data_IF_746936024923
#
_entry.id   IF_746936024923
#
_cell.length_a   1.000
_cell.length_b   1.000
_cell.length_c   1.000
_cell.angle_alpha   90.00
_cell.angle_beta   90.00
_cell.angle_gamma   90.00
#
_symmetry.space_group_name_H-M   'P 1'
#
loop_
_entity.id
_entity.type
_entity.pdbx_description
1 polymer ?
#
# COMPACT_ATOMS: atom_id res chain seq x y z
N UNK A 1 -43.94 36.32 -18.65
CA UNK A 1 -43.97 35.07 -19.24
C UNK A 1 -42.11 35.14 -18.33
N UNK A 2 -41.94 34.60 -17.08
CA UNK A 2 -40.27 34.23 -16.51
C UNK A 2 -40.28 32.73 -16.87
N UNK A 3 -38.81 32.26 -17.28
CA UNK A 3 -38.39 31.39 -17.73
C UNK A 3 -37.63 30.68 -16.29
N UNK A 4 -37.97 29.98 -15.76
CA UNK A 4 -37.56 29.00 -14.69
C UNK A 4 -36.67 27.97 -15.24
N UNK A 5 -34.67 28.76 -15.32
CA UNK A 5 -33.98 27.96 -15.26
C UNK A 5 -33.88 26.84 -14.45
N UNK A 6 -33.58 25.27 -15.16
CA UNK A 6 -33.34 24.13 -14.12
C UNK A 6 -32.28 24.22 -13.72
N UNK A 7 -32.46 24.55 -12.38
CA UNK A 7 -30.80 24.14 -11.82
C UNK A 7 -30.28 22.90 -11.71
N UNK A 8 -29.50 23.30 -12.62
CA UNK A 8 -27.97 22.82 -12.39
C UNK A 8 -27.64 22.83 -11.35
N UNK A 9 -27.95 21.42 -10.82
CA UNK A 9 -27.54 20.79 -9.66
C UNK A 9 -26.12 20.36 -9.66
N UNK A 10 -25.13 21.00 -9.54
CA UNK A 10 -23.75 20.73 -9.12
C UNK A 10 -23.87 19.56 -8.35
N UNK A 11 -23.81 18.73 -8.62
CA UNK A 11 -23.35 17.61 -7.14
C UNK A 11 -22.13 18.08 -6.51
N UNK A 12 -22.02 18.45 -5.26
CA UNK A 12 -21.04 18.44 -4.87
C UNK A 12 -20.36 17.71 -4.42
N UNK A 13 -19.05 17.40 -5.27
CA UNK A 13 -18.37 16.15 -4.96
C UNK A 13 -16.62 16.74 -4.82
N UNK A 14 -16.10 15.92 -3.48
CA UNK A 14 -15.17 16.17 -3.20
C UNK A 14 -14.05 15.18 -2.51
N UNK A 15 -12.97 15.18 -3.25
CA UNK A 15 -12.46 14.13 -3.56
C UNK A 15 -11.25 14.42 -1.97
N UNK A 16 -11.78 13.29 -0.95
CA UNK A 16 -11.00 12.92 0.14
C UNK A 16 -10.08 11.72 0.05
N UNK A 17 -9.03 11.72 1.31
CA UNK A 17 -8.21 11.04 1.97
C UNK A 17 -8.28 10.62 3.07
N UNK A 18 -8.52 9.13 3.99
CA UNK A 18 -8.39 9.12 5.53
C UNK A 18 -7.16 8.24 5.61
N UNK A 19 -6.53 8.19 6.47
CA UNK A 19 -6.00 6.94 6.79
C UNK A 19 -5.22 7.01 7.74
N UNK A 20 -4.08 5.84 8.09
CA UNK A 20 -3.21 5.87 8.60
C UNK A 20 -1.74 5.37 7.72
N UNK A 21 -0.21 5.90 8.46
CA UNK A 21 0.95 5.55 7.65
C UNK A 21 2.20 5.51 8.42
N UNK A 22 2.89 4.78 8.14
CA UNK A 22 4.27 4.74 9.01
C UNK A 22 4.83 6.35 9.60
N UNK A 23 4.69 7.20 8.96
CA UNK A 23 5.03 8.47 9.34
C UNK A 23 5.01 8.83 10.95
N UNK A 24 3.48 8.63 11.33
CA UNK A 24 2.90 8.86 12.69
C UNK A 24 1.79 8.37 13.30
N UNK A 25 2.34 6.77 12.68
CA UNK A 25 2.14 5.79 13.80
C UNK A 25 2.92 4.80 13.73
N UNK A 26 3.40 4.18 14.97
CA UNK A 26 3.79 3.02 15.36
C UNK A 26 2.94 1.53 14.80
N UNK A 27 4.17 0.90 14.36
CA UNK A 27 3.24 -0.64 14.12
C UNK A 27 2.29 -1.44 14.80
N UNK A 28 2.85 -1.08 15.75
CA UNK A 28 1.52 -2.19 16.97
C UNK A 28 0.62 -1.24 16.70
N UNK A 29 0.02 0.32 16.23
CA UNK A 29 -1.23 0.34 16.07
C UNK A 29 -1.68 0.15 14.57
N UNK A 30 -0.54 0.58 13.75
CA UNK A 30 -0.86 0.13 12.15
C UNK A 30 -1.39 -1.37 11.91
N UNK A 31 -0.76 -2.08 12.66
CA UNK A 31 -1.36 -3.66 12.26
C UNK A 31 -2.57 -3.87 12.83
N UNK A 32 -3.21 -2.93 13.84
CA UNK A 32 -5.03 -2.99 14.03
C UNK A 32 -5.66 -2.56 13.07
N UNK A 33 -5.48 -1.67 12.04
CA UNK A 33 -5.89 -0.96 10.97
C UNK A 33 -5.49 -2.08 9.82
N UNK A 34 -5.23 -2.77 9.93
CA UNK A 34 -4.39 -3.52 8.45
C UNK A 34 -5.83 -3.96 8.12
N UNK A 35 -6.38 -4.25 6.74
CA UNK A 35 -7.41 -5.01 5.97
C UNK A 35 -6.43 -5.89 5.16
N UNK A 36 -6.53 -7.25 5.79
CA UNK A 36 -6.33 -8.07 5.00
C UNK A 36 -6.67 -8.02 3.29
N UNK A 37 -6.41 -8.31 1.90
CA UNK A 37 -6.32 -8.67 1.04
C UNK A 37 -7.73 -9.41 0.75
N UNK A 38 -8.04 -10.22 0.99
CA UNK A 38 -9.06 -11.16 1.04
C UNK A 38 -10.40 -10.38 1.35
N UNK A 39 -10.41 -9.22 2.62
CA UNK A 39 -11.28 -8.84 3.36
C UNK A 39 -11.55 -7.35 2.54
N UNK A 40 -10.62 -6.86 1.66
CA UNK A 40 -10.64 -5.46 0.96
C UNK A 40 -12.22 -5.21 0.32
N UNK A 41 -12.41 -6.37 -0.12
CA UNK A 41 -13.97 -6.55 -1.03
C UNK A 41 -15.32 -6.55 -0.09
N UNK A 42 -15.09 -6.68 1.12
CA UNK A 42 -15.78 -6.58 2.39
C UNK A 42 -16.25 -5.85 2.66
N UNK A 43 -15.14 -4.41 2.57
CA UNK A 43 -14.61 -3.46 3.21
C UNK A 43 -15.50 -2.25 2.55
N UNK A 44 -14.75 -2.28 1.30
CA UNK A 44 -15.45 -1.54 -0.21
C UNK A 44 -16.96 -1.73 0.09
N UNK A 45 -17.90 -2.52 0.06
CA UNK A 45 -19.41 -2.58 0.95
C UNK A 45 -19.72 -2.02 1.78
N UNK A 46 -18.78 -2.35 3.14
CA UNK A 46 -19.61 -1.67 4.03
C UNK A 46 -19.11 -0.05 3.52
N UNK A 47 -18.15 0.49 3.06
CA UNK A 47 -17.99 1.60 2.94
C UNK A 47 -19.03 2.41 1.97
N UNK A 48 -19.72 1.65 1.04
CA UNK A 48 -20.37 2.08 0.10
C UNK A 48 -22.49 2.23 1.14
N UNK A 49 -22.28 2.01 2.24
CA UNK A 49 -23.52 1.98 2.94
C UNK A 49 -24.08 3.48 3.67
N UNK A 50 -22.43 3.98 3.44
CA UNK A 50 -22.38 5.21 4.75
C UNK A 50 -22.85 6.43 3.61
N UNK A 51 -23.58 7.51 3.80
CA UNK A 51 -24.45 8.11 3.14
C UNK A 51 -23.58 9.04 2.47
N UNK A 52 -22.66 9.82 3.05
CA UNK A 52 -21.56 10.75 2.46
C UNK A 52 -20.55 10.19 1.03
N UNK A 53 -20.36 9.39 1.25
CA UNK A 53 -19.54 8.32 0.36
C UNK A 53 -20.01 8.04 -0.90
N UNK A 54 -19.27 8.61 -1.81
CA UNK A 54 -20.38 8.19 -3.62
C UNK A 54 -19.52 7.31 -4.20
N UNK A 55 -17.80 7.49 -3.96
CA UNK A 55 -16.70 6.75 -4.19
C UNK A 55 -15.88 6.18 -3.59
N UNK A 56 -15.60 4.79 -3.45
CA UNK A 56 -14.60 4.56 -2.63
C UNK A 56 -12.87 3.91 -3.05
N UNK A 57 -11.99 3.97 -2.58
CA UNK A 57 -10.89 2.89 -2.97
C UNK A 57 -9.96 2.40 -1.47
N UNK A 58 -9.55 1.84 -1.53
CA UNK A 58 -8.82 1.35 0.20
C UNK A 58 -7.56 0.84 -0.38
N UNK A 59 -6.61 1.63 0.16
CA UNK A 59 -5.11 0.95 -0.07
C UNK A 59 -4.38 0.69 1.29
N UNK A 60 -4.52 -0.66 1.85
CA UNK A 60 -3.98 -1.40 2.73
C UNK A 60 -3.02 -2.11 2.41
N UNK A 61 -2.11 -1.86 3.32
CA UNK A 61 -0.53 -2.43 3.25
C UNK A 61 0.51 -2.90 4.88
N UNK A 62 1.53 -3.02 4.76
CA UNK A 62 1.88 -3.50 5.90
C UNK A 62 2.25 -1.62 6.57
N UNK A 63 2.66 -0.96 5.89
CA UNK A 63 3.14 0.61 6.36
C UNK A 63 1.35 1.46 5.68
N UNK A 64 0.53 1.26 6.03
CA UNK A 64 -0.24 2.00 5.40
C UNK A 64 -1.40 1.38 5.03
N UNK A 65 -2.84 2.42 6.04
CA UNK A 65 -4.38 2.03 5.44
C UNK A 65 -5.01 3.27 5.40
N UNK A 66 -5.56 3.81 3.57
CA UNK A 66 -5.82 4.79 3.62
C UNK A 66 -7.21 4.35 2.98
N UNK A 67 -8.34 5.35 2.84
CA UNK A 67 -9.50 5.44 2.41
C UNK A 67 -9.54 6.20 1.40
N UNK A 68 -9.45 6.23 0.06
CA UNK A 68 -9.61 7.17 -0.54
C UNK A 68 -11.49 7.40 -1.22
N UNK A 69 -11.60 8.57 -1.67
CA UNK A 69 -13.28 8.64 -1.22
C UNK A 69 -13.64 9.72 -2.23
N UNK A 70 -14.56 9.85 -2.67
CA UNK A 70 -15.39 10.75 -3.05
C UNK A 70 -16.97 11.03 -2.47
N UNK A 71 -16.61 12.50 -1.66
CA UNK A 71 -18.01 12.44 -1.27
C UNK A 71 -18.87 13.96 -1.55
N UNK A 72 -20.24 13.86 -0.89
CA UNK A 72 -21.31 14.73 -1.12
C UNK A 72 -21.15 16.52 -0.15
N UNK A 73 -20.21 15.78 0.94
CA UNK A 73 -20.31 16.69 2.49
C UNK A 73 -18.91 15.81 2.68
N UNK A 74 -17.81 17.27 2.95
CA UNK A 74 -16.43 17.16 3.19
C UNK A 74 -16.31 16.51 4.88
N UNK A 75 -17.49 17.24 5.84
CA UNK A 75 -17.62 16.79 7.06
C UNK A 75 -17.91 15.65 7.11
N UNK A 76 -19.04 14.95 6.37
CA UNK A 76 -20.20 14.43 6.62
C UNK A 76 -19.22 12.89 5.82
N UNK A 77 -18.54 13.21 5.11
CA UNK A 77 -17.84 12.00 4.60
C UNK A 77 -16.59 12.12 5.22
N UNK A 78 -15.95 12.71 6.15
CA UNK A 78 -14.86 12.26 6.66
C UNK A 78 -15.09 11.70 8.18
N UNK A 79 -16.69 11.93 8.84
CA UNK A 79 -17.33 11.18 9.56
C UNK A 79 -17.62 9.77 9.45
N UNK A 80 -17.68 9.74 8.17
CA UNK A 80 -18.15 7.96 7.89
C UNK A 80 -16.61 7.39 7.57
N UNK A 81 -15.61 8.00 7.02
CA UNK A 81 -14.72 7.14 7.00
C UNK A 81 -13.91 6.90 8.56
N UNK A 82 -14.22 7.94 9.62
CA UNK A 82 -13.93 7.40 10.57
C UNK A 82 -14.65 6.77 11.31
N UNK A 83 -16.00 6.96 11.23
CA UNK A 83 -17.12 5.73 11.93
C UNK A 83 -17.12 4.42 10.67
N UNK A 84 -16.13 3.84 9.72
CA UNK A 84 -15.66 2.89 9.02
C UNK A 84 -14.19 2.41 9.85
N UNK A 85 -13.40 3.25 9.83
CA UNK A 85 -12.06 2.47 11.06
C UNK A 85 -12.76 1.80 11.79
N UNK A 86 -13.00 2.65 12.81
CA UNK A 86 -13.74 1.95 14.03
C UNK A 86 -14.42 0.77 14.47
N UNK A 87 -15.33 1.18 12.95
CA UNK A 87 -15.86 -0.06 12.50
C UNK A 87 -15.12 -2.03 12.54
N UNK A 88 -14.09 -1.61 11.82
CA UNK A 88 -12.91 -2.79 11.25
C UNK A 88 -11.48 -2.98 12.17
N UNK A 89 -11.54 -1.81 13.41
CA UNK A 89 -10.87 -2.21 14.16
C UNK A 89 -11.08 -3.55 15.50
N UNK A 90 -9.94 -4.51 15.48
CA UNK A 90 -9.96 -5.56 16.30
C UNK A 90 -9.80 -5.20 17.72
N UNK A 91 -10.07 -4.27 18.39
CA UNK A 91 -9.21 -3.66 19.53
C UNK A 91 -10.71 -4.41 20.41
N UNK A 92 -9.76 -4.89 21.58
CA UNK A 92 -10.83 -4.93 22.70
C UNK A 92 -10.83 -3.44 23.41
N UNK A 93 -11.92 -2.87 24.12
CA UNK A 93 -12.17 -2.00 25.08
C UNK A 93 -11.72 -0.66 25.25
N UNK A 94 -10.89 -0.15 24.93
CA UNK A 94 -10.87 1.48 25.13
C UNK A 94 -10.37 2.21 24.60
N UNK A 95 -9.64 2.16 23.30
CA UNK A 95 -9.73 3.65 22.64
C UNK A 95 -9.77 3.04 21.59
N UNK A 96 -10.83 3.84 20.84
CA UNK A 96 -10.96 3.77 18.99
C UNK A 96 -10.21 4.78 18.81
N UNK A 97 -9.19 4.03 17.78
CA UNK A 97 -8.04 4.62 17.56
C UNK A 97 -8.25 5.22 15.58
N UNK A 98 -8.08 6.76 15.87
CA UNK A 98 -8.46 7.57 14.82
C UNK A 98 -7.86 7.45 13.81
N UNK A 99 -7.94 7.66 12.66
CA UNK A 99 -6.53 8.32 11.21
C UNK A 99 -6.29 9.26 11.98
N UNK A 100 -5.09 9.29 11.74
CA UNK A 100 -4.27 10.54 12.34
C UNK A 100 -3.59 11.25 10.48
N UNK A 101 -4.06 11.02 9.43
CA UNK A 101 -4.04 12.37 8.36
C UNK A 101 -5.55 12.04 7.56
N UNK A 102 -5.87 13.46 6.83
CA UNK A 102 -6.90 13.80 6.02
C UNK A 102 -6.22 14.75 4.90
N UNK A 103 -6.86 14.91 4.01
CA UNK A 103 -6.22 15.27 2.83
C UNK A 103 -7.57 15.33 2.44
N UNK A 104 -7.36 16.92 1.37
CA UNK A 104 -8.46 17.18 0.73
C UNK A 104 -7.86 17.50 -0.84
N UNK A 105 -9.46 17.15 -1.89
CA UNK A 105 -8.82 17.75 -3.01
C UNK A 105 -7.36 17.58 -3.61
N UNK A 106 -6.64 18.72 -4.08
CA UNK A 106 -5.44 18.62 -5.13
C UNK A 106 -4.11 17.96 -4.32
N UNK A 107 -4.45 17.73 -2.68
CA UNK A 107 -3.21 17.77 -1.83
C UNK A 107 -3.55 15.93 -1.53
N UNK A 108 -4.76 15.59 -1.95
CA UNK A 108 -5.44 13.90 -2.27
C UNK A 108 -4.43 13.23 -3.28
N UNK A 109 -4.82 14.03 -4.77
CA UNK A 109 -3.75 13.39 -5.95
C UNK A 109 -2.50 13.49 -6.02
N UNK A 110 -1.82 15.08 -5.02
CA UNK A 110 -0.04 15.03 -5.05
C UNK A 110 -0.19 13.54 -4.09
N UNK A 111 -0.65 13.13 -3.04
CA UNK A 111 -0.36 11.89 -1.80
C UNK A 111 -0.37 10.77 -2.79
N UNK A 112 -1.68 11.16 -3.54
CA UNK A 112 -1.51 9.31 -4.57
C UNK A 112 -0.66 9.23 -5.30
N UNK A 113 0.01 10.12 -6.34
CA UNK A 113 0.81 10.24 -7.09
C UNK A 113 2.53 9.87 -6.18
N UNK A 114 2.67 10.37 -5.06
CA UNK A 114 3.75 10.31 -4.58
C UNK A 114 3.94 8.98 -4.00
N UNK A 115 2.93 8.23 -3.72
CA UNK A 115 2.58 7.09 -3.34
C UNK A 115 2.87 6.00 -4.48
N UNK A 116 2.40 5.95 -4.90
CA UNK A 116 2.64 5.33 -6.77
C UNK A 116 4.23 5.47 -7.26
N UNK A 117 4.62 6.41 -7.17
CA UNK A 117 6.08 6.66 -7.45
C UNK A 117 6.71 6.23 -6.40
N UNK A 118 6.37 5.77 -4.88
CA UNK A 118 7.11 5.12 -3.96
C UNK A 118 7.80 6.30 -3.47
N UNK A 119 8.05 7.31 -3.43
CA UNK A 119 8.28 8.47 -2.85
C UNK A 119 8.07 8.94 -1.59
N UNK A 120 6.88 8.22 -0.84
CA UNK A 120 6.15 8.20 0.45
C UNK A 120 6.46 7.18 0.89
N UNK A 121 7.32 6.15 0.79
CA UNK A 121 7.74 4.40 1.17
C UNK A 121 8.91 4.71 2.06
N UNK A 122 9.02 3.68 3.04
CA UNK A 122 9.44 3.70 4.05
C UNK A 122 11.21 3.28 3.20
N UNK A 123 11.11 2.49 2.18
CA UNK A 123 12.23 2.35 1.42
C UNK A 123 11.80 2.98 0.30
N UNK A 124 12.46 4.14 -0.02
CA UNK A 124 12.23 5.11 -0.92
C UNK A 124 12.58 4.34 -2.57
N UNK A 125 11.42 4.19 -3.25
CA UNK A 125 11.34 3.61 -4.44
C UNK A 125 10.97 2.35 -4.61
N UNK A 126 10.62 1.85 -3.84
CA UNK A 126 10.44 0.20 -3.72
C UNK A 126 9.50 -0.32 -4.52
N UNK A 127 9.24 -1.21 -5.21
CA UNK A 127 8.33 -1.46 -6.50
C UNK A 127 7.66 -1.86 -6.08
N UNK A 128 7.13 -2.49 -5.04
CA UNK A 128 5.32 -2.98 -4.47
C UNK A 128 4.63 -2.57 -4.49
N UNK A 129 5.04 -0.89 -3.74
CA UNK A 129 3.86 -0.14 -3.54
C UNK A 129 3.05 0.24 -5.20
N UNK A 130 3.69 0.43 -6.00
CA UNK A 130 2.79 0.89 -7.42
C UNK A 130 1.99 -0.48 -7.66
N UNK A 131 2.26 -2.07 -7.47
CA UNK A 131 1.40 -2.89 -7.89
C UNK A 131 0.49 -2.90 -6.82
N UNK A 132 0.61 -2.50 -5.75
CA UNK A 132 -0.55 -2.42 -4.49
C UNK A 132 -1.67 -1.35 -4.82
N UNK A 133 -0.91 0.03 -5.24
CA UNK A 133 -2.00 0.95 -5.50
C UNK A 133 -2.73 0.76 -7.27
N UNK A 134 -1.88 -0.41 -7.96
CA UNK A 134 -2.95 -1.15 -9.33
C UNK A 134 -3.93 -2.06 -8.64
N UNK A 135 -3.30 -2.70 -7.54
CA UNK A 135 -4.40 -3.88 -6.87
C UNK A 135 -5.79 -3.35 -6.59
N UNK A 136 -5.72 -1.95 -5.40
CA UNK A 136 -6.75 -1.32 -5.22
C UNK A 136 -7.24 -0.63 -5.78
N UNK A 137 -6.86 -0.26 -6.68
CA UNK A 137 -7.73 0.46 -7.80
C UNK A 137 -9.04 -0.62 -8.23
N UNK A 138 -8.00 -1.94 -9.04
CA UNK A 138 -9.06 -2.54 -9.69
C UNK A 138 -9.76 -3.49 -8.84
N UNK A 139 -9.48 -3.79 -7.29
CA UNK A 139 -10.69 -4.40 -6.33
C UNK A 139 -11.40 -3.11 -6.25
N UNK A 140 -11.57 -1.84 -6.19
CA UNK A 140 -12.22 -0.97 -6.52
C UNK A 140 -13.27 -0.96 -7.39
N UNK A 141 -12.99 -1.14 -8.49
CA UNK A 141 -13.65 -0.95 -10.38
C UNK A 141 -14.06 -2.62 -9.78
N UNK A 142 -14.08 -3.58 -9.81
CA UNK A 142 -14.50 -5.15 -9.55
C UNK A 142 -15.44 -4.79 -8.79
N UNK A 143 -15.42 -3.98 -7.56
CA UNK A 143 -16.61 -3.88 -6.61
C UNK A 143 -17.36 -3.08 -6.89
N UNK A 144 -17.19 -2.08 -7.69
CA UNK A 144 -18.35 -1.00 -8.25
C UNK A 144 -18.25 0.13 -7.06
N UNK A 145 -17.18 0.10 -6.39
CA UNK A 145 -16.73 1.19 -5.70
C UNK A 145 -15.97 2.68 -5.80
N UNK A 146 -14.95 2.17 -6.74
CA UNK A 146 -14.77 3.33 -7.40
C UNK A 146 -15.35 3.81 -8.96
N UNK A 147 -15.81 4.91 -8.79
CA UNK A 147 -16.76 5.66 -10.19
C UNK A 147 -15.74 6.89 -10.81
N UNK A 148 -15.71 7.42 -11.84
CA UNK A 148 -14.75 8.08 -12.54
C UNK A 148 -13.80 8.82 -12.41
N UNK A 149 -14.43 9.59 -11.23
CA UNK A 149 -13.04 10.51 -10.70
C UNK A 149 -12.36 9.43 -10.20
N UNK A 150 -12.24 8.32 -9.42
CA UNK A 150 -11.25 7.78 -8.56
C UNK A 150 -10.57 6.78 -9.33
N UNK A 151 -11.56 6.23 -10.59
CA UNK A 151 -10.54 5.62 -11.73
C UNK A 151 -9.54 6.41 -12.13
N UNK A 152 -10.04 7.84 -12.61
CA UNK A 152 -9.25 8.88 -13.32
C UNK A 152 -8.02 9.20 -12.72
N UNK A 153 -8.18 9.39 -11.26
CA UNK A 153 -6.74 9.86 -10.48
C UNK A 153 -6.29 8.28 -10.29
N UNK A 154 -6.41 7.35 -9.75
CA UNK A 154 -5.46 6.08 -10.08
C UNK A 154 -4.90 5.81 -11.19
N UNK A 155 -5.69 5.64 -12.31
CA UNK A 155 -4.88 5.72 -13.87
C UNK A 155 -3.60 6.91 -14.03
N UNK A 156 -3.87 8.13 -13.33
CA UNK A 156 -3.39 9.13 -13.67
C UNK A 156 -1.87 8.55 -12.70
N UNK A 157 -1.91 8.72 -11.36
CA UNK A 157 -1.00 8.07 -10.38
C UNK A 157 -0.39 7.06 -10.80
N UNK A 158 -1.31 5.84 -11.34
CA UNK A 158 0.13 4.46 -12.06
C UNK A 158 0.66 5.06 -13.46
N UNK A 159 0.24 6.12 -14.10
CA UNK A 159 1.15 6.78 -14.99
C UNK A 159 2.08 7.53 -14.52
N UNK A 160 2.40 8.36 -13.64
CA UNK A 160 3.19 8.87 -13.16
C UNK A 160 3.80 8.51 -12.49
N UNK A 161 3.57 7.31 -12.01
CA UNK A 161 4.70 6.50 -10.85
C UNK A 161 5.62 6.07 -12.04
N UNK A 162 4.60 5.03 -12.74
CA UNK A 162 5.88 4.39 -14.40
C UNK A 162 6.51 5.88 -14.81
N UNK A 163 6.35 7.06 -15.20
CA UNK A 163 7.22 7.89 -15.70
C UNK A 163 8.38 8.13 -14.86
N UNK A 164 7.97 8.34 -13.48
CA UNK A 164 9.18 8.76 -12.26
C UNK A 164 10.13 7.22 -12.49
N UNK A 165 9.77 6.14 -12.53
CA UNK A 165 10.79 5.21 -12.89
C UNK A 165 11.47 5.13 -14.09
N UNK A 166 11.12 5.65 -14.96
CA UNK A 166 11.62 5.53 -16.12
C UNK A 166 12.67 6.60 -16.49
N UNK A 167 12.21 7.72 -15.80
CA UNK A 167 13.30 8.77 -16.31
C UNK A 167 13.97 9.52 -15.09
N UNK A 168 13.77 8.73 -13.90
CA UNK A 168 14.33 9.02 -12.94
C UNK A 168 15.97 7.56 -12.25
N UNK A 169 16.55 8.26 -12.04
CA UNK A 169 16.94 7.52 -11.24
C UNK A 169 16.73 6.47 -9.95
N UNK A 170 15.32 6.84 -9.74
CA UNK A 170 14.60 6.11 -8.75
C UNK A 170 13.70 4.70 -9.72
N UNK A 171 13.72 4.41 -11.13
CA UNK A 171 13.95 3.33 -11.46
C UNK A 171 15.02 2.26 -11.35
N UNK A 172 16.27 2.70 -11.03
CA UNK A 172 17.86 2.38 -11.51
C UNK A 172 17.75 1.38 -10.24
N UNK A 173 17.62 1.14 -9.37
CA UNK A 173 17.51 0.76 -8.33
C UNK A 173 16.59 -0.24 -8.00
N UNK A 174 16.45 -1.48 -7.71
CA UNK A 174 15.43 -1.92 -7.74
C UNK A 174 15.61 -2.08 -6.17
N UNK A 175 15.28 -1.20 -4.99
CA UNK A 175 15.10 -1.20 -3.90
C UNK A 175 13.86 -1.76 -3.29
N UNK A 176 14.34 -3.06 -2.78
CA UNK A 176 13.24 -3.79 -1.86
C UNK A 176 13.86 -3.79 -0.50
N UNK A 177 12.97 -3.88 0.58
CA UNK A 177 13.40 -3.76 1.97
C UNK A 177 14.16 -4.85 2.01
N UNK A 178 14.16 -6.16 1.63
CA UNK A 178 15.23 -6.97 1.42
C UNK A 178 17.14 -6.17 0.99
N UNK A 179 16.52 -5.64 -0.07
CA UNK A 179 18.22 -5.47 -0.74
C UNK A 179 18.40 -4.14 0.24
N UNK A 180 17.61 -3.47 0.80
CA UNK A 180 18.05 -2.35 1.64
C UNK A 180 18.70 -3.07 2.97
N UNK A 181 17.72 -3.99 3.30
CA UNK A 181 18.50 -5.16 4.81
C UNK A 181 20.00 -5.39 4.59
N UNK A 182 20.19 -5.80 3.48
CA UNK A 182 21.64 -6.69 3.24
C UNK A 182 22.67 -5.27 2.73
N UNK A 183 22.43 -4.30 1.85
CA UNK A 183 22.68 -3.17 2.03
C UNK A 183 23.20 -2.42 3.54
N UNK A 184 22.29 -2.50 3.94
CA UNK A 184 22.51 -2.10 6.16
C UNK A 184 23.46 -3.19 6.45
N UNK A 185 23.24 -4.13 6.10
CA UNK A 185 24.18 -5.34 7.11
C UNK A 185 25.55 -5.17 6.15
N UNK A 186 26.15 -5.00 4.81
CA UNK A 186 27.36 -4.76 4.74
C UNK A 186 28.20 -3.26 5.24
N UNK A 187 26.80 -2.14 5.06
CA UNK A 187 27.43 -1.88 5.48
C UNK A 187 28.05 -1.05 6.68
N UNK A 188 26.98 -2.10 7.91
CA UNK A 188 27.53 -2.14 9.59
C UNK A 188 28.46 -3.54 9.75
N UNK A 189 28.58 -4.28 8.77
CA UNK A 189 29.14 -5.55 8.74
C UNK A 189 30.34 -5.96 8.20
N UNK A 190 30.83 -5.16 6.86
CA UNK A 190 31.68 -4.97 6.26
C UNK A 190 31.35 -5.94 5.24
N UNK A 191 32.02 -6.34 4.41
CA UNK A 191 32.00 -8.36 3.30
C UNK A 191 31.12 -9.05 4.53
N UNK A 192 30.19 -9.83 3.54
CA UNK A 192 29.33 -10.66 4.24
C UNK A 192 30.00 -12.10 3.18
N UNK A 193 30.74 -11.77 2.54
CA UNK A 193 31.75 -13.10 1.85
C UNK A 193 32.08 -14.14 2.64
N UNK A 194 32.99 -13.34 4.07
CA UNK A 194 32.87 -14.72 4.63
C UNK A 194 32.23 -15.02 5.94
N UNK A 195 31.05 -14.77 5.73
CA UNK A 195 30.10 -14.93 6.82
C UNK A 195 28.80 -15.40 7.02
N UNK A 196 28.29 -16.21 7.84
CA UNK A 196 27.01 -17.40 7.59
C UNK A 196 25.72 -16.68 7.60
N UNK A 197 24.77 -16.21 6.91
CA UNK A 197 23.36 -15.80 7.20
C UNK A 197 22.46 -16.61 7.36
N UNK A 198 21.78 -16.00 7.96
CA UNK A 198 20.18 -17.25 8.68
C UNK A 198 19.30 -16.57 8.13
N UNK A 199 18.19 -17.19 7.02
CA UNK A 199 17.30 -16.55 6.76
C UNK A 199 16.07 -17.16 7.36
N UNK A 200 15.36 -16.60 8.21
CA UNK A 200 13.83 -16.94 9.04
C UNK A 200 12.94 -16.19 8.09
N UNK A 201 12.26 -17.73 7.50
CA UNK A 201 11.20 -17.55 6.99
C UNK A 201 11.00 -17.35 5.54
N UNK A 202 11.15 -18.60 4.38
CA UNK A 202 10.86 -18.41 2.76
C UNK A 202 9.64 -18.14 2.46
N UNK A 203 9.00 -16.62 3.24
CA UNK A 203 7.68 -15.68 2.46
C UNK A 203 8.07 -15.14 1.06
N UNK A 204 7.56 -14.27 0.92
CA UNK A 204 7.92 -13.14 -0.64
C UNK A 204 9.18 -12.62 -0.21
N UNK A 205 9.23 -12.03 0.59
CA UNK A 205 10.51 -11.13 1.20
C UNK A 205 11.99 -12.12 1.59
N UNK A 206 12.05 -13.10 2.42
CA UNK A 206 12.77 -14.00 2.74
C UNK A 206 13.32 -14.40 1.28
N UNK A 207 12.50 -15.25 0.22
CA UNK A 207 12.73 -16.01 -1.28
C UNK A 207 13.57 -14.28 -1.95
N UNK A 208 13.56 -13.25 -1.49
CA UNK A 208 14.06 -11.88 -2.53
C UNK A 208 15.24 -11.92 -2.10
N UNK A 209 15.55 -12.31 -0.31
CA UNK A 209 16.76 -11.82 0.46
C UNK A 209 17.38 -12.84 -0.08
N UNK A 210 17.09 -13.88 -0.22
CA UNK A 210 18.24 -15.16 -0.36
C UNK A 210 18.54 -14.99 -1.53
N UNK A 211 17.65 -14.28 -2.64
CA UNK A 211 18.19 -14.40 -4.47
C UNK A 211 19.00 -13.32 -4.32
N UNK A 212 18.43 -12.06 -3.61
CA UNK A 212 20.29 -10.86 -3.63
C UNK A 212 21.63 -11.79 -3.20
N UNK A 213 21.22 -12.61 -1.99
CA UNK A 213 22.46 -13.12 -1.19
C UNK A 213 23.54 -13.68 -2.60
N UNK A 214 22.36 -14.71 -3.21
CA UNK A 214 23.22 -15.75 -4.08
C UNK A 214 23.47 -14.98 -5.59
N UNK A 215 22.98 -13.80 -6.00
CA UNK A 215 22.99 -13.38 -7.29
C UNK A 215 24.23 -12.29 -7.31
N UNK A 216 25.10 -11.62 -5.54
CA UNK A 216 25.29 -10.80 -5.89
C UNK A 216 27.18 -11.44 -5.44
N UNK A 217 27.21 -12.57 -4.92
CA UNK A 217 27.96 -13.66 -4.83
C UNK A 217 28.67 -13.27 -3.24
N UNK A 218 27.73 -13.11 -2.76
CA UNK A 218 27.75 -12.30 -1.39
C UNK A 218 27.90 -13.27 0.19
N UNK A 219 27.58 -14.12 0.56
CA UNK A 219 27.80 -14.64 1.47
C UNK A 219 28.74 -16.08 1.57
N UNK A 220 29.33 -16.20 2.87
CA UNK A 220 30.33 -17.57 2.81
C UNK A 220 29.14 -19.05 2.76
N UNK A 221 27.62 -18.83 3.94
CA UNK A 221 27.16 -19.79 3.58
C UNK A 221 25.08 -19.66 3.59
N UNK A 222 24.54 -19.54 3.38
CA UNK A 222 23.13 -18.77 3.13
C UNK A 222 22.11 -20.11 3.82
N UNK A 223 21.78 -20.37 5.20
CA UNK A 223 21.51 -21.11 5.93
C UNK A 223 19.43 -20.69 6.49
N UNK A 224 18.60 -21.80 5.46
CA UNK A 224 17.16 -21.38 5.51
C UNK A 224 16.54 -22.29 6.46
N UNK A 225 15.95 -21.24 7.17
CA UNK A 225 14.86 -22.04 8.42
C UNK A 225 13.20 -21.35 8.20
N UNK A 226 12.81 -22.30 7.81
CA UNK A 226 11.13 -21.98 8.15
C UNK A 226 10.27 -22.97 8.66
N UNK A 227 8.82 -23.07 8.98
CA UNK A 227 8.19 -23.66 10.22
C UNK A 227 7.66 -24.92 9.07
N UNK A 228 7.41 -24.46 7.90
CA UNK A 228 7.10 -25.92 6.96
C UNK A 228 8.46 -26.05 5.64
N UNK A 229 9.10 -27.09 5.89
CA UNK A 229 10.52 -27.61 5.25
C UNK A 229 10.34 -27.55 3.82
N UNK A 230 8.68 -28.46 3.49
CA UNK A 230 8.76 -28.42 2.04
C UNK A 230 8.37 -26.93 1.35
N UNK A 231 8.17 -25.69 2.09
CA UNK A 231 8.33 -24.89 1.46
C UNK A 231 10.18 -24.51 0.88
N UNK A 232 10.88 -24.74 1.68
CA UNK A 232 12.33 -24.38 1.58
C UNK A 232 12.56 -25.16 0.62
N UNK A 233 12.26 -26.53 0.60
CA UNK A 233 12.55 -28.11 -0.95
C UNK A 233 11.91 -27.11 -2.12
N UNK A 234 10.50 -26.93 -2.38
CA UNK A 234 10.21 -25.86 -2.99
C UNK A 234 10.87 -25.08 -3.81
N UNK A 235 10.79 -23.81 -3.08
CA UNK A 235 11.91 -22.83 -3.25
C UNK A 235 13.49 -23.00 -4.04
N UNK A 236 14.17 -24.22 -3.44
CA UNK A 236 15.19 -24.71 -3.98
C UNK A 236 15.16 -25.56 -5.34
N UNK A 237 14.46 -26.35 -5.10
CA UNK A 237 13.66 -26.90 -6.46
C UNK A 237 13.53 -25.67 -7.67
N UNK A 238 12.86 -25.01 -7.61
CA UNK A 238 12.24 -23.83 -8.83
C UNK A 238 13.74 -22.65 -8.95
N UNK A 239 14.72 -23.04 -7.98
CA UNK A 239 16.05 -22.40 -8.16
C UNK A 239 17.47 -23.22 -9.15
N UNK A 240 17.52 -24.42 -9.15
CA UNK A 240 17.98 -25.53 -9.57
C UNK A 240 17.51 -25.71 -10.69
N UNK A 241 16.21 -25.26 -11.43
CA UNK A 241 15.92 -26.03 -12.73
C UNK A 241 15.77 -24.39 -13.68
N UNK A 242 16.57 -23.49 -12.78
CA UNK A 242 16.53 -22.31 -13.68
C UNK A 242 17.93 -21.74 -13.93
N UNK A 243 19.16 -23.09 -13.79
CA UNK A 243 20.36 -22.58 -14.56
C UNK A 243 20.37 -23.05 -15.78
#
# INVERSE_FOLDING_TARGET
MSRSDPGSGTMNQHLVVCGINYHFTPLAIREQFCIPDSCIGHALEALKRFPHIKESAILSTCNRTEVYAVVDDVRGGMADIEAFFASVQHVSDHEILKPNFKLLRDDVVLHLLRVAAGLDSMVLGEDRIMAQVKSAHQTALERQAAGPLLDFIFKLALSCGKKVRTETSMGRRAVSVSSAALELARTRLGSLAEKSVVVLGIGKMGQICVKHLLSEGGSGAVVLLNRNQERITAFLKSKLNNK
#
